data_IF_764012347680
#
_entry.id   IF_764012347680
#
_cell.length_a   1.000
_cell.length_b   1.000
_cell.length_c   1.000
_cell.angle_alpha   90.00
_cell.angle_beta   90.00
_cell.angle_gamma   90.00
#
_symmetry.space_group_name_H-M   'P 1'
#
loop_
_entity.id
_entity.type
_entity.pdbx_description
1 polymer ?
#
# COMPACT_ATOMS: atom_id res chain seq x y z
N UNK A 1 -9.44 14.00 21.29
CA UNK A 1 -9.92 13.31 20.10
C UNK A 1 -10.32 12.06 20.75
N UNK A 2 -11.81 12.08 20.35
CA UNK A 2 -12.94 10.99 20.78
C UNK A 2 -12.16 9.84 20.62
N UNK A 3 -12.09 8.72 21.16
CA UNK A 3 -11.40 7.39 21.02
C UNK A 3 -12.48 6.72 20.36
N UNK A 4 -14.07 7.06 20.17
CA UNK A 4 -15.25 6.20 19.38
C UNK A 4 -15.16 5.15 20.33
N UNK A 5 -16.72 5.01 19.97
CA UNK A 5 -17.61 3.87 20.46
C UNK A 5 -16.79 2.17 19.99
N UNK A 6 -16.80 1.20 21.00
CA UNK A 6 -17.09 0.37 21.04
C UNK A 6 -17.65 -0.38 19.60
N UNK A 7 -16.95 -0.97 18.59
CA UNK A 7 -17.42 -1.42 17.40
C UNK A 7 -17.01 -2.16 16.42
N UNK A 8 -18.22 -3.46 16.08
CA UNK A 8 -17.47 -4.17 15.64
C UNK A 8 -18.56 -3.90 13.49
N UNK A 9 -16.87 -3.85 12.97
CA UNK A 9 -17.35 -3.62 11.21
C UNK A 9 -16.50 -4.48 10.80
N UNK A 10 -18.16 -5.21 9.69
CA UNK A 10 -17.53 -5.96 8.54
C UNK A 10 -17.95 -5.27 7.61
N UNK A 11 -17.23 -5.29 6.11
CA UNK A 11 -17.01 -4.85 4.98
C UNK A 11 -16.83 -6.04 4.06
N UNK A 12 -17.39 -6.50 3.05
CA UNK A 12 -17.77 -7.64 2.16
C UNK A 12 -17.80 -7.02 0.65
N UNK A 13 -17.10 -7.47 -0.66
CA UNK A 13 -17.16 -7.62 -1.54
C UNK A 13 -17.46 -8.74 -2.47
N UNK A 14 -18.76 -9.32 -2.96
CA UNK A 14 -18.24 -10.73 -3.08
C UNK A 14 -18.90 -10.11 -4.96
N UNK A 15 -17.89 -11.15 -6.02
CA UNK A 15 -17.55 -11.03 -7.10
C UNK A 15 -17.71 -12.44 -7.78
N UNK A 16 -18.67 -12.53 -9.29
CA UNK A 16 -18.27 -13.69 -9.62
C UNK A 16 -18.70 -13.57 -11.54
N UNK A 17 -18.33 -14.58 -11.94
CA UNK A 17 -18.28 -14.68 -12.90
C UNK A 17 -18.66 -16.28 -13.91
N UNK A 18 -19.80 -16.52 -14.78
CA UNK A 18 -19.70 -17.55 -15.26
C UNK A 18 -19.65 -17.70 -16.62
N UNK A 19 -18.68 -18.14 -17.90
CA UNK A 19 -18.37 -18.20 -19.17
C UNK A 19 -19.10 -19.35 -19.61
N UNK A 20 -20.19 -19.49 -20.54
CA UNK A 20 -20.32 -20.55 -21.01
C UNK A 20 -19.95 -20.81 -22.26
N UNK A 21 -19.18 -22.33 -22.94
CA UNK A 21 -18.13 -22.05 -23.94
C UNK A 21 -19.43 -22.25 -24.96
N UNK A 22 -19.55 -21.57 -25.79
CA UNK A 22 -20.10 -22.44 -26.99
C UNK A 22 -20.07 -23.39 -28.36
N UNK A 23 -18.75 -23.80 -28.10
CA UNK A 23 -18.12 -24.77 -28.72
C UNK A 23 -17.73 -25.82 -27.65
N UNK A 24 -17.54 -27.30 -28.29
CA UNK A 24 -17.58 -28.32 -27.57
C UNK A 24 -15.97 -29.01 -27.26
N UNK A 25 -14.83 -27.98 -27.64
CA UNK A 25 -13.83 -28.13 -27.22
C UNK A 25 -13.41 -27.38 -25.98
N UNK A 26 -14.21 -26.48 -25.55
CA UNK A 26 -13.97 -25.63 -24.51
C UNK A 26 -14.62 -25.84 -23.31
N UNK A 27 -13.81 -25.66 -21.73
CA UNK A 27 -15.05 -26.13 -20.62
C UNK A 27 -15.69 -24.67 -20.49
N UNK A 28 -16.74 -24.89 -19.60
CA UNK A 28 -17.16 -23.82 -19.24
C UNK A 28 -16.54 -23.12 -17.92
N UNK A 29 -16.46 -22.34 -17.92
CA UNK A 29 -15.57 -21.44 -16.65
C UNK A 29 -16.28 -20.58 -15.53
N UNK A 30 -16.35 -21.01 -14.04
CA UNK A 30 -16.50 -20.16 -13.27
C UNK A 30 -15.49 -19.78 -12.05
N UNK A 31 -15.87 -18.20 -11.76
CA UNK A 31 -14.68 -18.27 -10.73
C UNK A 31 -15.42 -16.63 -10.02
N UNK A 32 -14.96 -17.14 -8.81
CA UNK A 32 -15.48 -16.16 -7.30
C UNK A 32 -15.03 -15.73 -6.58
N UNK A 33 -14.35 -14.58 -6.42
CA UNK A 33 -14.30 -13.79 -5.29
C UNK A 33 -14.57 -12.92 -4.35
N UNK A 34 -14.55 -13.55 -2.93
CA UNK A 34 -15.10 -12.53 -2.02
C UNK A 34 -13.69 -11.82 -1.27
N UNK A 35 -13.94 -10.64 -1.08
CA UNK A 35 -13.22 -9.88 -0.22
C UNK A 35 -13.77 -9.54 0.80
N UNK A 36 -13.23 -9.75 2.00
CA UNK A 36 -13.93 -9.24 3.28
C UNK A 36 -12.80 -8.64 4.28
N UNK A 37 -13.32 -7.51 4.53
CA UNK A 37 -13.02 -6.87 5.51
C UNK A 37 -13.14 -6.74 7.36
N UNK A 38 -12.65 -6.97 8.10
CA UNK A 38 -13.30 -7.16 9.21
C UNK A 38 -12.37 -6.02 10.02
N UNK A 39 -13.25 -5.42 11.64
CA UNK A 39 -12.35 -4.35 12.31
C UNK A 39 -13.18 -5.06 13.64
N UNK A 40 -12.59 -4.95 14.88
CA UNK A 40 -13.08 -4.46 16.07
C UNK A 40 -12.21 -3.11 16.54
N UNK A 41 -13.33 -2.26 16.91
CA UNK A 41 -12.65 -0.83 17.39
C UNK A 41 -13.03 -1.15 19.42
N UNK A 42 -12.22 -0.44 20.01
CA UNK A 42 -11.94 -1.13 21.46
C UNK A 42 -11.34 0.05 22.27
N UNK A 43 -11.75 1.30 22.11
CA UNK A 43 -10.72 2.37 22.86
C UNK A 43 -10.37 2.98 21.46
N UNK A 44 -8.92 3.27 22.18
CA UNK A 44 -7.55 3.85 21.41
C UNK A 44 -7.11 2.31 20.42
N UNK A 45 -7.72 1.07 20.63
CA UNK A 45 -7.05 0.22 20.05
C UNK A 45 -8.25 -0.08 18.66
N UNK A 46 -7.35 -0.45 17.23
CA UNK A 46 -8.10 -0.78 16.46
C UNK A 46 -7.73 -1.94 15.64
N UNK A 47 -7.96 -2.97 16.06
CA UNK A 47 -8.00 -4.54 15.20
C UNK A 47 -8.18 -4.56 13.41
N UNK A 48 -7.60 -4.18 12.69
CA UNK A 48 -8.09 -5.29 11.01
C UNK A 48 -7.99 -6.17 10.72
N UNK A 49 -8.22 -6.80 10.00
CA UNK A 49 -8.08 -7.77 8.81
C UNK A 49 -8.70 -7.36 8.10
N UNK A 50 -7.97 -8.08 6.51
CA UNK A 50 -8.62 -8.32 5.30
C UNK A 50 -7.91 -9.72 4.72
N UNK A 51 -8.96 -10.31 4.32
CA UNK A 51 -8.91 -11.60 4.07
C UNK A 51 -9.88 -11.64 2.57
N UNK A 52 -8.94 -12.52 2.29
CA UNK A 52 -9.78 -12.77 0.22
C UNK A 52 -10.10 -13.94 -0.07
N UNK A 53 -10.99 -14.36 -0.85
CA UNK A 53 -11.27 -15.86 -0.95
C UNK A 53 -11.13 -16.13 -2.27
N UNK A 54 -10.59 -16.94 -2.94
CA UNK A 54 -11.35 -16.99 -4.49
C UNK A 54 -11.17 -18.32 -4.55
N UNK A 55 -12.40 -18.65 -5.84
CA UNK A 55 -12.49 -19.88 -6.56
C UNK A 55 -12.18 -20.01 -8.00
N UNK A 56 -11.47 -20.73 -8.46
CA UNK A 56 -11.14 -20.64 -10.12
C UNK A 56 -12.02 -21.48 -10.60
N UNK A 57 -11.79 -21.81 -12.53
CA UNK A 57 -13.08 -22.54 -12.61
C UNK A 57 -12.52 -23.82 -12.54
N UNK A 58 -11.20 -24.11 -12.47
CA UNK A 58 -11.05 -25.26 -11.86
C UNK A 58 -11.23 -26.24 -10.60
N UNK A 59 -12.46 -25.55 -9.84
CA UNK A 59 -12.74 -25.71 -8.73
C UNK A 59 -11.91 -25.62 -7.54
N UNK A 60 -10.50 -25.03 -7.73
CA UNK A 60 -9.77 -24.75 -6.72
C UNK A 60 -9.89 -23.55 -6.04
N UNK A 61 -10.15 -23.75 -4.53
CA UNK A 61 -10.25 -22.71 -3.79
C UNK A 61 -9.06 -21.99 -2.70
N UNK A 62 -8.88 -20.64 -2.80
CA UNK A 62 -7.50 -20.19 -2.06
C UNK A 62 -8.61 -19.28 -1.35
N UNK A 63 -7.80 -19.26 0.45
CA UNK A 63 -8.35 -18.30 1.07
C UNK A 63 -6.91 -17.61 1.66
N UNK A 64 -6.53 -16.60 1.57
CA UNK A 64 -5.77 -15.95 1.62
C UNK A 64 -5.90 -14.39 2.53
N UNK A 65 -5.18 -14.38 3.50
CA UNK A 65 -5.16 -13.40 4.88
C UNK A 65 -4.14 -12.41 4.20
N UNK A 66 -4.30 -11.24 3.63
CA UNK A 66 -3.44 -10.45 2.87
C UNK A 66 -2.83 -9.56 4.37
N UNK A 67 -3.52 -9.30 5.04
CA UNK A 67 -2.93 -8.46 5.93
C UNK A 67 -4.11 -8.52 8.00
N UNK A 68 -3.38 -8.46 8.56
CA UNK A 68 -3.96 -8.80 9.90
C UNK A 68 -2.92 -7.70 10.90
N UNK A 69 -3.28 -6.15 11.75
CA UNK A 69 -2.76 -5.67 12.22
C UNK A 69 -3.70 -5.11 13.24
N UNK A 70 -2.92 -5.06 14.70
CA UNK A 70 -3.41 -3.94 15.44
C UNK A 70 -3.08 -2.41 15.27
N UNK A 71 -3.52 -1.56 15.07
CA UNK A 71 -3.33 -0.17 15.40
C UNK A 71 -3.68 0.46 16.62
N UNK A 72 -3.13 1.51 16.90
CA UNK A 72 -2.98 2.31 18.12
C UNK A 72 -2.70 3.67 18.10
N UNK A 73 -3.72 5.04 17.94
CA UNK A 73 -2.90 6.22 17.65
C UNK A 73 -2.46 6.61 19.21
N UNK A 74 -1.39 6.92 19.26
CA UNK A 74 -0.44 7.51 20.46
C UNK A 74 -0.43 9.20 20.28
N UNK A 75 -1.52 10.14 20.60
CA UNK A 75 -1.36 11.77 20.90
C UNK A 75 -0.28 12.30 21.67
N UNK A 76 0.38 11.61 22.61
CA UNK A 76 0.93 12.37 22.70
C UNK A 76 2.48 12.29 22.54
N UNK A 77 2.69 11.91 21.26
CA UNK A 77 3.64 11.44 20.57
C UNK A 77 3.43 12.02 18.98
N UNK A 78 2.53 12.00 18.62
CA UNK A 78 1.50 12.29 17.19
C UNK A 78 1.80 11.02 16.29
N UNK A 79 1.88 10.06 16.90
CA UNK A 79 2.43 8.97 16.58
C UNK A 79 1.28 7.44 16.16
N UNK A 80 1.57 6.63 15.07
CA UNK A 80 0.52 5.48 15.48
C UNK A 80 1.52 4.46 15.60
N UNK A 81 1.23 3.87 16.21
CA UNK A 81 1.86 2.92 16.90
C UNK A 81 0.70 1.10 15.49
N UNK A 82 1.66 0.87 15.16
CA UNK A 82 1.08 -0.69 14.46
C UNK A 82 1.66 -1.99 14.86
N UNK A 83 1.15 -3.13 15.29
CA UNK A 83 1.21 -4.40 15.25
C UNK A 83 0.66 -5.53 14.70
N UNK A 84 1.64 -5.75 13.69
CA UNK A 84 1.20 -7.30 12.92
C UNK A 84 1.37 -7.14 11.50
N UNK A 85 0.80 -7.09 10.76
CA UNK A 85 1.20 -7.49 9.17
C UNK A 85 1.18 -5.86 8.88
N UNK A 86 2.45 -5.18 8.59
CA UNK A 86 1.77 -3.60 7.48
C UNK A 86 3.13 -3.10 6.11
N UNK A 87 3.34 -2.73 5.83
CA UNK A 87 4.25 -1.82 5.13
C UNK A 87 4.95 -0.70 5.98
N UNK A 88 6.34 -0.93 6.08
CA UNK A 88 7.18 -0.34 6.20
C UNK A 88 7.25 1.47 5.23
N UNK A 89 7.51 2.59 5.99
CA UNK A 89 7.30 4.23 5.34
C UNK A 89 8.29 4.12 4.19
N UNK A 90 7.47 4.44 2.80
CA UNK A 90 8.48 4.48 2.03
C UNK A 90 9.58 6.10 1.73
N UNK A 91 9.34 6.74 2.13
CA UNK A 91 10.18 8.38 2.47
C UNK A 91 11.53 8.16 2.31
N UNK A 92 12.24 7.57 2.54
CA UNK A 92 13.80 7.23 2.83
C UNK A 92 14.11 5.96 1.79
N UNK A 93 13.48 4.58 1.72
CA UNK A 93 13.90 3.58 1.56
C UNK A 93 12.45 2.87 0.99
N UNK A 94 12.94 2.43 -0.27
CA UNK A 94 11.23 1.35 -0.79
C UNK A 94 10.57 0.69 0.13
N UNK A 95 9.26 0.68 0.33
CA UNK A 95 8.27 0.57 1.62
C UNK A 95 8.87 -1.44 1.29
N UNK A 96 9.23 -1.87 2.81
CA UNK A 96 8.97 -3.27 2.22
C UNK A 96 7.72 -3.82 3.36
N UNK A 97 7.13 -4.55 3.17
CA UNK A 97 6.37 -5.53 3.63
C UNK A 97 6.83 -6.05 4.80
N UNK A 98 5.98 -6.37 5.85
CA UNK A 98 6.49 -6.94 6.97
C UNK A 98 5.67 -6.89 7.93
N UNK A 99 6.19 -8.43 9.40
CA UNK A 99 5.50 -8.71 10.68
C UNK A 99 6.08 -8.30 11.06
N UNK A 100 5.59 -7.51 11.76
CA UNK A 100 6.49 -7.13 13.29
C UNK A 100 5.56 -5.51 13.94
N UNK A 101 6.45 -5.03 14.29
CA UNK A 101 5.94 -3.66 14.93
C UNK A 101 6.64 -2.01 14.32
N UNK A 102 5.72 -1.38 14.72
CA UNK A 102 6.03 0.14 13.76
C UNK A 102 5.37 0.97 14.71
N UNK A 103 6.44 1.74 14.92
CA UNK A 103 6.08 3.11 15.39
C UNK A 103 6.34 4.37 14.37
N UNK A 104 5.33 5.33 14.10
CA UNK A 104 6.04 6.00 13.01
C UNK A 104 5.01 7.07 13.66
N UNK A 105 5.64 8.43 13.23
CA UNK A 105 4.92 9.89 13.66
C UNK A 105 3.85 9.76 12.21
N UNK A 106 2.25 10.35 12.33
CA UNK A 106 1.38 10.14 11.73
C UNK A 106 0.80 11.75 11.22
N UNK A 107 1.05 12.01 10.36
CA UNK A 107 0.94 13.41 9.61
C UNK A 107 -0.42 13.40 9.33
N UNK A 108 -1.24 12.20 9.06
CA UNK A 108 -2.93 12.16 9.25
C UNK A 108 -3.55 12.82 10.54
N UNK A 109 -3.21 12.71 11.64
CA UNK A 109 -3.82 13.24 12.96
C UNK A 109 -3.43 14.91 12.74
N UNK A 110 -3.23 15.73 11.42
CA UNK A 110 -3.68 16.87 11.07
C UNK A 110 -5.05 16.93 10.18
N UNK A 111 -5.31 18.51 10.01
CA UNK A 111 -6.74 18.49 9.15
C UNK A 111 -7.00 18.37 7.97
N UNK A 112 -8.10 17.91 7.67
CA UNK A 112 -8.04 17.05 6.18
C UNK A 112 -7.57 18.04 4.90
N UNK A 113 -7.59 19.00 5.20
CA UNK A 113 -6.58 19.79 3.91
C UNK A 113 -5.49 19.38 3.40
N UNK A 114 -4.99 18.06 3.79
CA UNK A 114 -3.18 17.98 3.42
C UNK A 114 -3.43 16.52 2.79
N UNK A 115 -4.80 15.61 2.99
CA UNK A 115 -4.83 14.09 2.86
C UNK A 115 -4.30 13.64 0.87
N UNK A 116 -3.73 12.66 1.12
CA UNK A 116 -2.98 12.23 0.07
C UNK A 116 -3.76 11.83 -1.28
N UNK A 117 -3.21 11.32 -2.49
CA UNK A 117 -3.52 10.64 -3.36
C UNK A 117 -3.83 9.25 -3.88
N UNK A 118 -5.34 9.15 -4.40
CA UNK A 118 -5.68 7.52 -4.17
C UNK A 118 -5.50 7.48 -6.12
N UNK A 119 -4.57 7.02 -6.76
CA UNK A 119 -4.39 6.66 -7.31
C UNK A 119 -5.44 5.78 -8.33
N UNK A 120 -5.46 6.55 -9.96
CA UNK A 120 -6.85 5.97 -10.21
C UNK A 120 -6.37 4.89 -11.80
N UNK A 121 -6.66 3.73 -11.83
CA UNK A 121 -6.41 2.70 -12.60
C UNK A 121 -7.36 2.83 -13.74
N UNK A 122 -6.95 3.45 -15.05
CA UNK A 122 -7.62 3.08 -16.27
C UNK A 122 -7.01 2.25 -17.73
N UNK A 123 -7.93 1.55 -17.89
CA UNK A 123 -7.96 0.83 -18.63
C UNK A 123 -8.93 0.50 -20.39
N UNK A 124 -8.78 -0.34 -21.21
CA UNK A 124 -9.83 -0.46 -21.96
C UNK A 124 -9.89 -1.98 -22.49
N UNK A 125 -10.72 -2.33 -21.65
CA UNK A 125 -11.28 -3.97 -22.22
C UNK A 125 -11.76 -4.06 -23.85
N UNK A 126 -11.50 -5.26 -24.27
CA UNK A 126 -12.09 -5.49 -25.42
C UNK A 126 -13.14 -6.21 -25.50
N UNK A 127 -13.34 -6.93 -24.75
CA UNK A 127 -14.59 -7.78 -24.46
C UNK A 127 -15.22 -7.48 -22.73
N UNK A 128 -15.60 -8.47 -22.11
CA UNK A 128 -16.13 -8.94 -20.72
C UNK A 128 -14.65 -9.39 -20.49
N UNK A 129 -14.20 -8.74 -19.45
CA UNK A 129 -12.76 -9.18 -19.23
C UNK A 129 -12.58 -9.18 -17.34
N UNK A 130 -11.75 -9.40 -17.29
CA UNK A 130 -11.18 -9.63 -15.52
C UNK A 130 -10.31 -9.10 -15.00
N UNK A 131 -10.76 -7.67 -14.39
CA UNK A 131 -9.51 -7.26 -13.98
C UNK A 131 -9.38 -7.43 -12.68
N UNK A 132 -7.82 -7.76 -12.65
CA UNK A 132 -7.03 -7.96 -11.22
C UNK A 132 -5.96 -7.48 -11.05
N UNK A 133 -6.33 -6.47 -10.05
CA UNK A 133 -4.93 -5.66 -9.17
C UNK A 133 -3.94 -6.43 -8.36
N UNK A 134 -2.91 -6.29 -8.79
CA UNK A 134 -1.93 -6.86 -7.68
C UNK A 134 -0.67 -5.71 -6.82
N UNK A 135 -0.45 -5.91 -5.58
CA UNK A 135 0.51 -4.97 -5.38
C UNK A 135 1.27 -5.80 -4.35
N UNK A 136 2.69 -5.75 -4.72
CA UNK A 136 3.70 -6.87 -3.78
C UNK A 136 3.43 -8.35 -3.98
N UNK A 137 2.84 -8.99 -4.98
CA UNK A 137 2.63 -10.01 -5.30
C UNK A 137 0.93 -10.89 -4.67
N UNK A 138 0.34 -9.63 -4.19
CA UNK A 138 -0.98 -10.11 -3.32
C UNK A 138 -2.39 -9.36 -4.30
N UNK A 139 -3.11 -10.06 -4.71
CA UNK A 139 -4.46 -9.76 -4.93
C UNK A 139 -5.27 -8.73 -4.20
N UNK A 140 -5.40 -7.35 -4.42
CA UNK A 140 -5.69 -6.17 -3.75
C UNK A 140 -7.37 -6.32 -4.35
N UNK A 141 -7.71 -6.10 -5.66
CA UNK A 141 -9.11 -5.67 -6.07
C UNK A 141 -8.81 -6.99 -6.98
N UNK A 142 -10.20 -6.96 -7.33
CA UNK A 142 -10.45 -8.10 -8.71
C UNK A 142 -11.72 -7.61 -8.93
N UNK A 143 -12.43 -7.34 -10.22
CA UNK A 143 -13.75 -6.75 -10.56
C UNK A 143 -13.98 -7.27 -12.21
N UNK A 144 -15.34 -7.92 -12.61
CA UNK A 144 -15.59 -7.77 -13.86
C UNK A 144 -16.08 -6.47 -14.53
N UNK A 145 -15.31 -6.03 -15.65
CA UNK A 145 -15.32 -4.64 -16.44
C UNK A 145 -16.32 -5.48 -17.82
N UNK A 146 -17.30 -4.55 -18.24
CA UNK A 146 -18.03 -4.72 -19.29
C UNK A 146 -16.62 -3.97 -21.11
N UNK A 147 -17.06 -4.32 -21.79
CA UNK A 147 -16.19 -4.33 -23.00
C UNK A 147 -15.82 -2.66 -22.84
N UNK A 148 -14.90 -2.07 -23.02
CA UNK A 148 -14.79 -0.61 -22.99
C UNK A 148 -13.98 0.00 -22.10
N UNK A 149 -14.07 1.31 -22.48
CA UNK A 149 -12.88 2.15 -21.14
C UNK A 149 -13.59 1.52 -19.96
N UNK A 150 -12.92 1.45 -18.94
CA UNK A 150 -13.04 1.46 -17.40
C UNK A 150 -11.96 2.00 -16.88
N UNK A 151 -12.71 2.79 -15.64
CA UNK A 151 -11.45 3.47 -14.59
C UNK A 151 -12.02 2.58 -12.52
N UNK A 152 -11.15 2.26 -12.89
CA UNK A 152 -11.40 2.09 -11.06
C UNK A 152 -10.30 3.20 -9.88
N UNK A 153 -11.13 3.68 -9.36
CA UNK A 153 -11.10 4.78 -8.55
C UNK A 153 -11.10 4.21 -6.95
N UNK A 154 -11.64 3.17 -6.94
CA UNK A 154 -12.13 2.37 -4.99
C UNK A 154 -10.68 1.72 -4.97
N UNK A 155 -9.70 1.20 -5.27
CA UNK A 155 -8.67 1.23 -4.89
C UNK A 155 -8.53 1.68 -3.92
N UNK A 156 -8.34 0.39 -2.54
CA UNK A 156 -8.03 1.21 -1.12
C UNK A 156 -6.30 1.35 -1.18
N UNK A 157 -5.86 2.53 -0.60
CA UNK A 157 -4.45 2.49 -0.12
C UNK A 157 -4.34 1.49 1.01
N UNK A 158 -3.44 0.38 0.11
CA UNK A 158 -2.73 -0.28 1.12
C UNK A 158 -1.20 0.53 1.55
N UNK A 159 -1.10 0.51 2.68
CA UNK A 159 0.11 0.51 3.71
C UNK A 159 1.45 0.84 2.84
N UNK A 160 1.32 0.28 1.59
CA UNK A 160 2.87 -0.24 0.90
C UNK A 160 2.82 0.74 0.05
N UNK A 161 4.08 1.23 -0.65
CA UNK A 161 4.50 1.92 -1.37
C UNK A 161 4.84 0.43 -2.71
N UNK A 162 4.75 0.62 -3.86
CA UNK A 162 4.86 -0.63 -4.64
C UNK A 162 4.00 -0.39 -5.84
N UNK A 163 4.71 -0.98 -7.15
CA UNK A 163 3.98 -0.72 -8.63
C UNK A 163 2.81 -1.60 -8.52
N UNK A 164 2.03 -0.83 -9.16
CA UNK A 164 0.54 -2.06 -9.28
C UNK A 164 0.38 -2.59 -10.33
N UNK A 165 0.24 -4.11 -10.57
CA UNK A 165 0.37 -4.74 -11.34
C UNK A 165 -1.16 -5.43 -11.98
N UNK A 166 -1.51 -4.78 -12.36
CA UNK A 166 -2.90 -5.19 -13.57
C UNK A 166 -2.83 -5.89 -14.58
N UNK A 167 -3.65 -7.05 -14.50
CA UNK A 167 -3.56 -8.15 -15.66
C UNK A 167 -5.40 -7.96 -15.80
N UNK A 168 -5.18 -7.88 -17.29
CA UNK A 168 -6.79 -7.98 -17.68
C UNK A 168 -6.94 -9.38 -18.44
N UNK A 169 -7.92 -10.26 -18.05
CA UNK A 169 -8.31 -11.35 -18.57
C UNK A 169 -9.12 -11.60 -20.07
N UNK A 170 -9.12 -11.03 -20.75
CA UNK A 170 -10.47 -10.91 -21.29
C UNK A 170 -11.01 -12.33 -21.58
N UNK A 171 -12.34 -12.79 -22.30
CA UNK A 171 -13.74 -13.48 -21.95
C UNK A 171 -12.96 -14.52 -23.25
N UNK A 172 -11.73 -14.45 -24.06
CA UNK A 172 -11.05 -15.24 -24.85
C UNK A 172 -10.02 -16.27 -24.56
N UNK A 173 -9.49 -15.78 -22.71
CA UNK A 173 -8.98 -16.38 -22.11
C UNK A 173 -6.75 -16.01 -22.36
N UNK A 174 -7.55 -14.39 -23.10
CA UNK A 174 -6.02 -13.65 -24.09
C UNK A 174 -5.47 -12.59 -22.25
N UNK A 175 -4.42 -12.74 -22.26
CA UNK A 175 -4.13 -12.10 -20.94
C UNK A 175 -3.44 -10.35 -21.37
N UNK A 176 -3.85 -9.34 -20.62
CA UNK A 176 -3.20 -8.30 -21.05
C UNK A 176 -2.54 -7.99 -19.74
N UNK A 177 -1.41 -7.47 -19.40
CA UNK A 177 -0.10 -6.85 -18.01
C UNK A 177 0.21 -5.37 -18.69
N UNK A 178 -0.73 -4.39 -17.34
CA UNK A 178 -0.19 -3.07 -17.42
C UNK A 178 0.79 -2.72 -16.10
N UNK A 179 1.54 -2.00 -15.56
CA UNK A 179 2.34 -2.08 -14.28
C UNK A 179 1.86 -0.47 -14.16
N UNK A 180 0.88 -0.25 -13.67
CA UNK A 180 1.36 0.86 -12.94
C UNK A 180 2.06 1.73 -12.14
N UNK A 181 3.09 2.24 -12.07
CA UNK A 181 3.57 3.15 -11.20
C UNK A 181 2.91 3.90 -9.80
N UNK A 182 3.39 3.23 -9.01
CA UNK A 182 2.31 3.79 -7.51
C UNK A 182 3.53 4.84 -7.07
N UNK A 183 3.60 6.15 -7.47
CA UNK A 183 4.40 6.94 -6.78
C UNK A 183 3.64 7.65 -5.59
N UNK A 184 4.43 7.50 -4.19
CA UNK A 184 3.57 8.38 -3.35
C UNK A 184 4.40 9.82 -2.86
N UNK A 185 3.45 10.32 -3.04
CA UNK A 185 3.16 12.08 -3.27
C UNK A 185 4.99 12.80 -1.92
N UNK A 186 5.49 13.75 -3.10
CA UNK A 186 6.51 14.33 -2.37
C UNK A 186 6.71 14.44 -1.24
N UNK A 187 7.85 13.99 -0.05
CA UNK A 187 7.88 14.47 1.08
C UNK A 187 8.31 15.79 1.30
N UNK A 188 7.43 16.87 0.86
CA UNK A 188 7.64 18.38 1.05
C UNK A 188 7.22 18.72 2.50
N UNK A 189 7.46 18.50 3.37
CA UNK A 189 7.74 18.73 4.99
C UNK A 189 8.05 20.50 5.29
N UNK A 190 6.99 21.18 6.21
CA UNK A 190 6.70 22.37 5.76
C UNK A 190 8.30 21.99 7.28
N UNK A 191 8.46 23.38 7.25
CA UNK A 191 9.72 24.17 8.14
C UNK A 191 9.54 23.82 9.83
N UNK A 192 10.19 23.06 10.45
CA UNK A 192 10.41 22.68 11.88
C UNK A 192 9.33 21.78 11.98
N UNK A 193 9.37 20.83 10.82
CA UNK A 193 8.52 19.67 11.26
C UNK A 193 9.86 18.09 11.09
N UNK A 194 9.43 17.15 12.06
CA UNK A 194 10.05 16.58 12.19
C UNK A 194 9.25 15.00 12.07
N UNK A 195 9.83 14.30 11.31
CA UNK A 195 8.94 12.97 10.51
C UNK A 195 10.03 11.85 11.52
N UNK A 196 9.95 10.62 11.75
CA UNK A 196 10.11 9.72 12.07
C UNK A 196 9.49 8.35 11.61
N UNK A 197 9.72 7.39 11.55
CA UNK A 197 9.82 5.81 11.34
C UNK A 197 10.79 4.66 11.99
N UNK A 198 10.22 4.12 13.20
CA UNK A 198 10.69 3.07 13.39
C UNK A 198 10.12 2.04 12.96
N UNK A 199 10.60 0.87 12.57
CA UNK A 199 9.82 -0.68 11.91
C UNK A 199 10.76 -1.35 12.19
N UNK A 200 10.76 -2.73 13.22
CA UNK A 200 10.96 -3.89 13.42
C UNK A 200 10.54 -4.87 13.22
N UNK A 201 10.80 -6.04 11.98
CA UNK A 201 10.14 -6.90 12.07
C UNK A 201 10.36 -8.10 11.18
N UNK A 202 9.90 -8.97 10.87
CA UNK A 202 10.36 -10.17 9.33
C UNK A 202 9.49 -9.77 8.60
N UNK A 203 10.53 -9.70 7.44
CA UNK A 203 10.30 -9.11 5.85
C UNK A 203 8.97 -10.26 5.83
N UNK A 204 8.12 -9.88 5.09
CA UNK A 204 7.09 -10.81 4.75
C UNK A 204 6.79 -10.76 2.91
N UNK A 205 7.62 -11.70 2.34
CA UNK A 205 7.41 -12.20 0.92
C UNK A 205 6.16 -12.54 0.76
N UNK A 206 5.62 -11.92 -0.41
CA UNK A 206 4.86 -12.98 -1.44
C UNK A 206 5.14 -14.07 -2.05
N UNK A 207 6.49 -14.31 -2.16
CA UNK A 207 6.58 -15.76 -3.16
C UNK A 207 7.49 -16.13 -1.66
N UNK A 208 6.74 -17.77 -1.65
CA UNK A 208 7.28 -18.99 -1.14
C UNK A 208 8.32 -19.06 -0.50
N UNK A 209 9.83 -19.19 -2.15
CA UNK A 209 11.16 -18.78 -2.15
C UNK A 209 12.23 -18.07 -1.66
N UNK A 210 11.53 -16.81 -1.02
CA UNK A 210 12.42 -15.90 0.28
C UNK A 210 12.29 -16.51 1.91
N UNK A 211 13.63 -16.26 2.28
CA UNK A 211 13.32 -16.49 3.47
C UNK A 211 12.66 -15.43 4.26
N UNK A 212 12.19 -15.69 5.53
CA UNK A 212 12.17 -14.70 6.09
C UNK A 212 12.87 -14.28 7.33
N UNK A 213 13.62 -13.07 6.73
CA UNK A 213 14.82 -12.31 7.50
C UNK A 213 14.33 -11.30 8.54
N UNK A 214 14.59 -11.13 9.88
CA UNK A 214 14.58 -10.01 10.50
C UNK A 214 15.08 -8.77 10.13
N UNK A 215 14.63 -7.88 9.76
CA UNK A 215 15.20 -6.19 9.99
C UNK A 215 14.14 -5.39 10.80
N UNK A 216 15.40 -4.13 10.75
CA UNK A 216 14.95 -3.13 11.50
C UNK A 216 15.28 -1.67 11.20
N UNK A 217 14.12 -0.61 10.57
CA UNK A 217 14.33 0.26 9.47
C UNK A 217 13.92 1.68 10.79
N UNK A 218 14.57 2.60 10.64
CA UNK A 218 14.55 3.65 11.01
C UNK A 218 14.80 4.63 9.97
N UNK A 219 14.17 6.01 9.86
CA UNK A 219 13.89 6.82 8.95
C UNK A 219 13.32 8.30 10.18
N UNK A 220 14.41 9.27 10.13
CA UNK A 220 14.51 10.13 10.68
C UNK A 220 14.42 11.71 9.69
N UNK A 221 13.50 12.82 9.50
CA UNK A 221 13.34 13.43 8.18
C UNK A 221 13.10 14.99 8.97
N UNK A 222 14.07 16.16 9.00
CA UNK A 222 13.94 16.83 9.57
C UNK A 222 13.63 18.28 8.57
N UNK A 223 12.01 19.47 8.59
CA UNK A 223 12.12 20.46 7.85
C UNK A 223 12.98 21.55 8.13
N UNK A 224 14.22 21.65 7.20
CA UNK A 224 15.13 22.77 8.14
C UNK A 224 14.78 24.36 8.03
N UNK A 225 14.49 24.86 8.95
CA UNK A 225 14.78 26.86 8.25
C UNK A 225 15.59 27.49 6.99
N UNK A 226 15.18 28.23 6.37
CA UNK A 226 16.06 28.47 5.57
C UNK A 226 17.25 29.45 6.39
N UNK A 227 18.37 29.17 5.86
CA UNK A 227 19.72 29.90 5.95
C UNK A 227 20.71 28.68 7.01
N UNK A 228 22.18 28.60 6.86
CA UNK A 228 22.76 27.76 7.21
C UNK A 228 23.78 27.37 6.38
N UNK A 229 23.56 26.82 5.07
CA UNK A 229 24.86 26.33 4.72
C UNK A 229 25.59 27.42 4.10
N UNK A 230 26.93 27.24 4.03
CA UNK A 230 28.15 28.62 3.17
C UNK A 230 28.22 28.43 1.51
N UNK A 231 28.04 27.75 0.73
CA UNK A 231 27.72 27.39 -0.44
C UNK A 231 26.06 27.38 -0.97
N UNK A 232 26.34 29.18 -1.83
CA UNK A 232 25.43 29.46 -2.24
C UNK A 232 23.95 29.10 -2.76
N UNK A 233 23.10 29.52 -2.46
CA UNK A 233 21.87 30.68 -3.98
C UNK A 233 21.16 29.85 -4.32
N UNK A 234 19.83 29.13 -3.51
CA UNK A 234 18.70 28.79 -4.20
C UNK A 234 18.25 29.95 -3.33
N UNK A 235 17.35 31.35 -3.81
CA UNK A 235 16.49 31.61 -3.11
C UNK A 235 15.14 31.03 -3.52
N UNK A 236 14.48 31.02 -2.78
CA UNK A 236 12.91 31.00 -2.73
C UNK A 236 12.53 29.50 -1.96
N UNK A 237 12.80 28.35 -1.65
CA UNK A 237 12.08 27.47 -0.79
C UNK A 237 13.01 26.56 0.00
N UNK A 238 11.73 25.79 0.70
CA UNK A 238 12.36 24.84 2.00
C UNK A 238 13.73 23.96 1.61
N UNK A 239 14.26 23.92 2.77
CA UNK A 239 15.69 22.67 2.71
C UNK A 239 15.06 21.46 3.32
N UNK A 240 15.46 20.45 3.27
CA UNK A 240 14.54 19.26 4.12
C UNK A 240 15.93 18.25 3.68
N UNK A 241 16.30 17.72 5.22
CA UNK A 241 17.57 16.96 5.48
C UNK A 241 17.05 15.48 5.86
N UNK A 242 16.73 13.86 5.08
CA UNK A 242 16.29 13.35 5.63
C UNK A 242 17.72 11.81 5.86
N UNK A 243 17.75 11.64 7.56
CA UNK A 243 18.70 10.48 7.27
C UNK A 243 18.25 9.16 7.58
N UNK A 244 18.34 8.01 7.10
CA UNK A 244 18.06 6.49 6.72
C UNK A 244 18.57 5.92 7.70
N UNK A 245 18.44 4.35 8.13
CA UNK A 245 18.86 3.24 8.59
C UNK A 245 18.32 1.99 8.08
N UNK A 246 18.68 0.96 7.36
CA UNK A 246 18.13 -0.28 7.67
C UNK A 246 19.45 -1.57 8.26
N UNK A 247 18.89 -2.06 9.12
CA UNK A 247 19.53 -3.59 9.44
C UNK A 247 18.81 -4.66 8.99
N UNK A 248 19.33 -5.52 8.29
CA UNK A 248 19.01 -7.18 7.92
C UNK A 248 19.88 -7.79 8.30
N UNK A 249 19.32 -8.89 8.68
CA UNK A 249 20.17 -10.23 9.46
C UNK A 249 20.80 -10.27 8.54
N UNK A 250 21.12 -10.28 7.51
CA UNK A 250 21.94 -10.81 6.22
C UNK A 250 22.90 -9.63 5.44
N UNK A 251 22.56 -8.05 5.96
CA UNK A 251 22.72 -7.43 5.15
C UNK A 251 22.84 -5.89 5.73
N UNK A 252 23.55 -4.85 6.46
CA UNK A 252 23.05 -3.11 6.80
C UNK A 252 23.05 -2.51 5.51
N UNK A 253 22.25 -1.82 5.09
CA UNK A 253 22.05 -0.55 4.50
C UNK A 253 21.95 0.49 5.07
N UNK A 254 23.23 1.84 5.09
CA UNK A 254 22.63 3.14 5.04
C UNK A 254 22.22 4.18 4.04
N UNK A 255 21.45 4.67 4.34
CA UNK A 255 21.51 5.84 3.02
C UNK A 255 20.94 7.32 3.71
N UNK A 256 21.91 8.06 3.10
CA UNK A 256 21.98 9.65 3.36
C UNK A 256 20.91 10.53 2.13
N UNK A 257 19.91 10.37 2.31
CA UNK A 257 18.82 11.10 0.67
C UNK A 257 18.87 12.82 1.11
N UNK A 258 19.41 13.73 0.72
CA UNK A 258 20.02 14.80 0.85
C UNK A 258 18.55 15.60 -0.66
N UNK A 259 17.48 16.04 -0.37
CA UNK A 259 16.58 16.12 -1.59
C UNK A 259 16.53 17.80 -1.60
N UNK A 260 17.85 18.01 -2.49
CA UNK A 260 18.38 19.18 -3.41
C UNK A 260 16.82 19.53 -4.47
N UNK A 261 16.09 20.73 -3.79
CA UNK A 261 15.13 21.30 -5.08
C UNK A 261 15.87 21.43 -6.74
N UNK A 262 15.34 20.38 -7.75
CA UNK A 262 14.87 20.58 -8.94
C UNK A 262 13.83 21.51 -9.47
N UNK A 263 14.83 22.58 -10.42
CA UNK A 263 13.67 23.85 -10.54
C UNK A 263 12.53 23.23 -11.39
N UNK A 264 11.35 23.30 -10.44
CA UNK A 264 10.12 23.52 -11.16
C UNK A 264 10.13 24.48 -13.02
N UNK A 265 9.90 23.83 -13.79
CA UNK A 265 9.51 23.94 -15.26
C UNK A 265 7.92 24.63 -14.65
N UNK A 266 8.10 26.43 -14.69
CA UNK A 266 6.63 27.07 -15.50
C UNK A 266 6.04 26.52 -16.54
#
# INVERSE_FOLDING_TARGET
MDQGIPALLVNYNFSGANSWARNSKSSDSNSYYLNLRSGINLGAWRLRNYSTWNRDSDGESHWDSINTYLQRDIVALKSQLILGDSSSQSEVFDSVPFRGGQLASDDDMLPESLRGYAPTVRGIARSNAQVTVRQNGYVIYQSYVPPGAFEISDLYPTAGSGDLLVSIKESDGSEQRLVVPFASVPVLQRQGRFKYSLTSGQYRSSNSNVDDTLFTQGTAIYGLPRGGHPLRRCAGRQQISGTGFRLGAKHGDYRRVFYRCYPGLV
#
